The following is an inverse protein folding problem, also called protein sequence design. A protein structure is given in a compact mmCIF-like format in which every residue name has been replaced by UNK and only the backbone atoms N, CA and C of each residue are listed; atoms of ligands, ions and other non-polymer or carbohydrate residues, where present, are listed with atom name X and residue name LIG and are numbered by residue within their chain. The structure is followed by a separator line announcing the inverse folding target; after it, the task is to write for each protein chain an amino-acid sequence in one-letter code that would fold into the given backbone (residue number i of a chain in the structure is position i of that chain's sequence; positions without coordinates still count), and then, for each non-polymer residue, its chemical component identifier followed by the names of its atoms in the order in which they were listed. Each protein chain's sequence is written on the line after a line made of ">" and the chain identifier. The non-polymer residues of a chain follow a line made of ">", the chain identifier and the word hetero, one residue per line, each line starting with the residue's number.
data_IF_474274340417
#
_entry.id   IF_474274340417
#
_cell.length_a   1.000
_cell.length_b   1.000
_cell.length_c   1.000
_cell.angle_alpha   90.00
_cell.angle_beta   90.00
_cell.angle_gamma   90.00
#
_symmetry.space_group_name_H-M   'P 1'
#
loop_
_entity.id
_entity.type
_entity.pdbx_description
1 polymer ?
#
# COMPACT_ATOMS: atom_id res chain seq x y z
N UNK A 1 -33.75 -10.11 -8.98
CA UNK A 1 -33.47 -11.49 -8.07
C UNK A 1 -32.97 -11.03 -7.05
N UNK A 2 -31.80 -10.03 -7.01
CA UNK A 2 -31.15 -9.73 -5.84
C UNK A 2 -32.05 -9.16 -4.60
N UNK A 3 -33.35 -8.41 -4.67
CA UNK A 3 -34.00 -8.02 -3.91
C UNK A 3 -35.04 -9.11 -3.27
N UNK A 4 -35.24 -10.13 -3.93
CA UNK A 4 -35.92 -11.59 -3.29
C UNK A 4 -35.25 -12.19 -2.47
N UNK A 5 -33.74 -12.44 -2.44
CA UNK A 5 -32.88 -12.99 -2.01
C UNK A 5 -32.94 -12.11 -0.61
N UNK A 6 -32.63 -10.90 -0.64
CA UNK A 6 -32.53 -10.51 0.42
C UNK A 6 -33.77 -10.06 1.42
N UNK A 7 -34.87 -9.68 0.51
CA UNK A 7 -36.08 -9.83 1.50
C UNK A 7 -36.50 -11.19 2.43
N UNK A 8 -35.84 -12.57 1.52
CA UNK A 8 -35.96 -13.90 2.05
C UNK A 8 -35.15 -14.31 2.86
N UNK A 9 -34.17 -13.89 2.87
CA UNK A 9 -32.61 -14.34 3.58
C UNK A 9 -32.26 -13.54 5.05
N UNK A 10 -33.77 -14.14 5.85
CA UNK A 10 -33.58 -13.62 7.23
C UNK A 10 -33.59 -14.79 8.36
N UNK A 11 -32.65 -14.81 9.23
CA UNK A 11 -33.16 -16.12 10.62
C UNK A 11 -32.84 -14.60 11.68
N UNK A 12 -33.62 -15.25 12.73
CA UNK A 12 -33.91 -14.85 14.25
C UNK A 12 -32.53 -14.56 14.81
N UNK A 13 -31.19 -14.86 14.27
CA UNK A 13 -30.05 -14.45 15.02
C UNK A 13 -29.30 -13.22 14.32
N UNK A 14 -29.82 -12.54 13.53
CA UNK A 14 -29.07 -11.80 12.27
C UNK A 14 -27.88 -12.38 11.42
N UNK A 15 -28.61 -14.04 11.02
CA UNK A 15 -27.57 -14.33 9.56
C UNK A 15 -28.29 -14.69 8.99
N UNK A 16 -27.45 -14.17 8.07
CA UNK A 16 -28.33 -13.89 6.37
C UNK A 16 -28.38 -15.89 6.01
N UNK A 17 -29.23 -16.33 5.92
CA UNK A 17 -29.54 -17.61 5.35
C UNK A 17 -30.51 -17.78 4.46
N UNK A 18 -30.21 -18.40 2.97
CA UNK A 18 -30.96 -18.98 1.95
C UNK A 18 -31.23 -20.66 1.95
N UNK A 19 -32.46 -21.03 2.39
CA UNK A 19 -32.51 -22.91 2.51
C UNK A 19 -33.30 -22.55 1.01
N UNK A 20 -33.38 -24.29 1.05
CA UNK A 20 -34.06 -24.61 -0.65
C UNK A 20 -35.42 -24.03 -0.73
N UNK A 21 -36.33 -24.10 -0.13
CA UNK A 21 -37.78 -24.00 -0.28
C UNK A 21 -37.66 -21.65 -0.47
N UNK A 22 -36.77 -21.47 -0.16
CA UNK A 22 -36.67 -20.25 -0.33
C UNK A 22 -35.76 -19.81 -2.21
N UNK A 23 -34.95 -20.83 -2.33
CA UNK A 23 -34.47 -21.20 -3.25
C UNK A 23 -34.70 -21.39 -4.43
N UNK A 24 -36.02 -21.88 -4.14
CA UNK A 24 -37.03 -23.05 -5.28
C UNK A 24 -38.68 -21.47 -5.55
N UNK A 25 -38.64 -20.94 -4.88
CA UNK A 25 -39.61 -19.90 -4.87
C UNK A 25 -38.84 -18.54 -5.52
N UNK A 26 -37.38 -18.56 -5.64
CA UNK A 26 -36.84 -17.04 -6.47
C UNK A 26 -37.49 -17.66 -8.10
N UNK A 27 -38.01 -16.04 -8.53
CA UNK A 27 -38.42 -16.17 -9.73
C UNK A 27 -37.34 -15.29 -10.73
N UNK A 28 -37.05 -16.30 -11.73
CA UNK A 28 -36.38 -15.84 -12.80
C UNK A 28 -36.88 -15.83 -14.15
N UNK A 29 -36.14 -14.58 -15.22
CA UNK A 29 -36.73 -14.72 -16.27
C UNK A 29 -36.00 -15.50 -17.35
N UNK A 30 -36.77 -16.27 -18.02
CA UNK A 30 -37.21 -16.88 -18.51
C UNK A 30 -37.40 -16.89 -20.07
N UNK A 31 -36.14 -16.69 -21.17
CA UNK A 31 -36.48 -16.12 -22.88
C UNK A 31 -36.47 -17.41 -23.46
N UNK A 32 -36.68 -17.16 -24.46
CA UNK A 32 -36.88 -18.77 -25.07
C UNK A 32 -35.64 -19.23 -25.75
N UNK A 33 -35.15 -20.50 -25.68
CA UNK A 33 -34.36 -20.98 -25.70
C UNK A 33 -32.91 -20.05 -26.75
N UNK A 34 -33.45 -20.06 -28.14
CA UNK A 34 -32.62 -19.54 -29.21
C UNK A 34 -31.63 -18.24 -28.93
N UNK A 35 -32.72 -17.11 -27.81
CA UNK A 35 -32.30 -15.91 -27.44
C UNK A 35 -31.55 -16.08 -26.29
N UNK A 36 -31.65 -17.70 -25.08
CA UNK A 36 -30.71 -17.70 -24.33
C UNK A 36 -29.16 -18.00 -24.82
N UNK A 37 -28.86 -18.50 -25.75
CA UNK A 37 -27.72 -19.09 -26.32
C UNK A 37 -27.30 -17.97 -27.38
N UNK A 38 -28.18 -16.41 -27.76
CA UNK A 38 -28.11 -15.25 -28.28
C UNK A 38 -27.28 -14.41 -26.62
N UNK A 39 -28.08 -14.39 -25.60
CA UNK A 39 -27.55 -13.74 -24.34
C UNK A 39 -26.13 -14.31 -23.98
N UNK A 40 -25.75 -15.65 -23.65
CA UNK A 40 -24.72 -16.34 -23.23
C UNK A 40 -23.79 -15.81 -23.93
N UNK A 41 -23.52 -15.89 -25.48
CA UNK A 41 -22.77 -15.76 -26.69
C UNK A 41 -22.47 -14.23 -26.50
N UNK A 42 -23.26 -13.57 -26.32
CA UNK A 42 -22.76 -12.13 -26.45
C UNK A 42 -22.41 -11.53 -24.68
N UNK A 43 -23.08 -12.01 -23.76
CA UNK A 43 -22.20 -12.24 -22.29
C UNK A 43 -20.49 -12.38 -22.11
N UNK A 44 -20.25 -13.80 -23.02
CA UNK A 44 -19.23 -14.33 -23.68
C UNK A 44 -18.05 -13.53 -23.96
N UNK A 45 -18.79 -13.14 -24.95
CA UNK A 45 -17.79 -12.32 -25.94
C UNK A 45 -17.71 -10.84 -24.62
N UNK A 46 -18.10 -10.20 -23.99
CA UNK A 46 -17.62 -9.35 -23.94
C UNK A 46 -17.75 -8.77 -22.42
N UNK A 47 -17.80 -10.17 -21.35
CA UNK A 47 -17.16 -9.94 -20.24
C UNK A 47 -15.33 -10.99 -20.45
N UNK A 48 -15.50 -11.66 -21.60
CA UNK A 48 -14.18 -12.28 -21.68
C UNK A 48 -12.76 -10.31 -22.06
N UNK A 49 -13.40 -9.52 -22.70
CA UNK A 49 -13.13 -8.39 -23.20
C UNK A 49 -12.48 -7.86 -22.09
N UNK A 50 -13.70 -7.30 -21.11
CA UNK A 50 -13.76 -6.79 -19.51
C UNK A 50 -12.96 -7.32 -18.92
N UNK A 51 -12.62 -8.93 -18.98
CA UNK A 51 -11.58 -9.57 -17.68
C UNK A 51 -9.92 -8.96 -18.37
N UNK A 52 -10.03 -9.32 -19.49
CA UNK A 52 -8.88 -9.42 -20.35
C UNK A 52 -8.28 -7.19 -20.30
N UNK A 53 -9.41 -6.56 -20.13
CA UNK A 53 -8.75 -5.20 -19.93
C UNK A 53 -8.31 -4.90 -18.53
N UNK A 54 -9.00 -5.41 -17.66
CA UNK A 54 -8.72 -5.54 -16.16
C UNK A 54 -7.41 -5.89 -15.73
N UNK A 55 -7.35 -7.31 -16.38
CA UNK A 55 -6.05 -7.91 -15.63
C UNK A 55 -4.64 -7.16 -16.88
N UNK A 56 -5.37 -6.20 -17.89
CA UNK A 56 -4.11 -5.29 -18.22
C UNK A 56 -4.09 -4.12 -17.85
N UNK A 57 -4.78 -3.70 -17.15
CA UNK A 57 -4.94 -2.37 -15.88
C UNK A 57 -3.89 -2.48 -15.04
N UNK A 58 -4.14 -3.82 -14.31
CA UNK A 58 -3.47 -4.28 -12.65
C UNK A 58 -2.21 -4.17 -13.39
N UNK A 59 -2.19 -5.02 -14.15
CA UNK A 59 -0.14 -5.07 -15.25
C UNK A 59 0.09 -3.36 -15.22
N UNK A 60 -0.61 -2.59 -15.68
CA UNK A 60 -0.12 -1.36 -16.01
C UNK A 60 0.21 -0.58 -14.55
N UNK A 61 -0.84 -0.82 -13.74
CA UNK A 61 -0.39 -0.37 -12.23
C UNK A 61 0.54 -1.11 -11.76
N UNK A 62 0.75 -2.13 -11.66
CA UNK A 62 2.31 -2.65 -11.15
C UNK A 62 3.46 -2.16 -11.79
N UNK A 63 3.11 -2.10 -12.91
CA UNK A 63 4.50 -1.87 -13.69
C UNK A 63 5.02 0.08 -13.28
N UNK A 64 4.01 0.42 -13.43
CA UNK A 64 3.79 1.76 -12.88
C UNK A 64 4.74 2.56 -11.34
N UNK A 65 4.19 1.29 -10.78
CA UNK A 65 5.00 1.59 -9.44
C UNK A 65 6.29 1.25 -9.35
N UNK A 66 6.63 0.28 -10.32
CA UNK A 66 8.13 -0.34 -10.71
C UNK A 66 8.85 0.52 -11.15
N UNK A 67 8.60 1.13 -12.04
CA UNK A 67 8.60 2.26 -12.57
C UNK A 67 9.11 3.53 -11.51
N UNK A 68 8.85 4.02 -10.82
CA UNK A 68 9.19 5.13 -10.36
C UNK A 68 10.71 4.68 -9.53
N UNK A 69 10.46 3.25 -8.57
CA UNK A 69 11.42 2.75 -8.05
C UNK A 69 12.60 2.82 -8.93
N UNK A 70 12.39 2.31 -10.37
CA UNK A 70 13.90 2.14 -11.55
C UNK A 70 13.82 3.97 -11.59
N UNK A 71 13.09 4.88 -11.55
CA UNK A 71 13.85 6.45 -11.45
C UNK A 71 14.72 6.68 -10.32
N UNK A 72 13.83 6.39 -9.67
CA UNK A 72 14.99 6.88 -8.24
C UNK A 72 16.33 6.00 -8.29
N UNK A 73 16.36 4.88 -8.48
CA UNK A 73 17.70 4.39 -8.47
C UNK A 73 18.33 4.59 -9.81
N UNK A 74 18.04 5.04 -11.10
CA UNK A 74 18.85 5.69 -12.00
C UNK A 74 18.80 7.08 -11.42
N UNK A 75 18.70 7.92 -10.73
CA UNK A 75 18.50 9.22 -10.13
C UNK A 75 19.87 9.31 -9.47
N UNK A 76 19.88 8.48 -8.34
CA UNK A 76 21.13 8.11 -7.60
C UNK A 76 22.08 7.23 -8.09
N UNK A 77 22.56 6.97 -9.10
CA UNK A 77 23.24 6.64 -9.99
C UNK A 77 23.79 7.90 -11.13
N UNK A 78 23.32 9.03 -11.02
CA UNK A 78 23.33 9.88 -12.06
C UNK A 78 23.16 9.31 -13.96
N UNK A 79 21.94 8.49 -13.54
CA UNK A 79 21.93 7.86 -15.05
C UNK A 79 20.31 8.22 -15.32
N UNK A 80 19.66 9.11 -14.48
CA UNK A 80 18.70 10.09 -14.83
C UNK A 80 18.66 11.39 -15.94
N UNK A 81 19.82 12.23 -15.35
CA UNK A 81 20.05 13.49 -16.10
C UNK A 81 21.61 13.53 -16.60
N UNK A 82 22.18 14.16 -17.80
CA UNK A 82 23.29 14.07 -18.13
C UNK A 82 23.93 15.23 -17.28
N UNK A 83 25.36 15.38 -17.12
CA UNK A 83 25.93 16.28 -16.87
C UNK A 83 26.13 17.86 -17.41
N UNK A 84 26.07 18.63 -16.98
CA UNK A 84 26.21 19.98 -17.84
C UNK A 84 27.09 20.65 -17.51
N UNK A 85 27.73 21.66 -17.95
CA UNK A 85 29.00 22.31 -18.11
C UNK A 85 28.39 23.71 -16.99
N UNK A 86 27.44 23.76 -17.07
CA UNK A 86 26.61 24.98 -15.89
C UNK A 86 26.39 24.00 -14.47
N UNK A 87 27.08 22.82 -14.33
CA UNK A 87 26.78 22.23 -12.74
C UNK A 87 27.57 22.80 -11.81
N UNK A 88 28.73 23.05 -12.28
CA UNK A 88 29.83 23.19 -11.54
C UNK A 88 30.51 22.27 -10.29
N UNK A 89 31.93 22.54 -10.07
CA UNK A 89 31.89 21.50 -9.42
C UNK A 89 31.26 20.95 -7.88
N UNK A 90 31.28 19.71 -7.31
CA UNK A 90 30.78 19.27 -5.83
C UNK A 90 31.71 19.86 -4.91
N UNK A 91 32.94 19.98 -5.74
CA UNK A 91 33.91 20.66 -4.59
C UNK A 91 33.98 22.03 -3.71
N UNK A 92 33.35 22.98 -4.84
CA UNK A 92 32.86 24.18 -4.70
C UNK A 92 32.05 24.13 -3.99
N UNK A 93 30.79 23.12 -4.15
CA UNK A 93 29.79 23.34 -3.32
C UNK A 93 30.02 22.96 -1.62
N UNK A 94 31.23 21.73 -1.57
CA UNK A 94 31.49 21.67 -0.61
C UNK A 94 32.34 22.56 0.43
N UNK A 95 33.21 23.28 -0.41
CA UNK A 95 33.90 24.12 0.43
C UNK A 95 33.06 25.30 0.91
N UNK A 96 31.90 25.82 0.15
CA UNK A 96 30.87 26.52 0.56
C UNK A 96 29.64 26.22 2.00
N UNK A 97 29.40 24.99 1.95
CA UNK A 97 29.06 24.16 2.79
C UNK A 97 30.13 23.83 4.19
N UNK A 98 31.18 24.00 4.18
CA UNK A 98 31.92 23.55 5.10
C UNK A 98 32.26 25.15 5.48
N UNK A 99 32.52 26.17 4.76
CA UNK A 99 32.44 27.13 5.52
C UNK A 99 31.47 28.10 6.37
N UNK A 100 29.95 27.75 6.14
CA UNK A 100 29.00 28.21 6.37
C UNK A 100 28.44 27.46 7.46
N UNK A 101 29.31 25.98 7.86
CA UNK A 101 29.22 25.23 8.88
C UNK A 101 30.11 25.72 9.83
N UNK A 102 31.11 26.03 9.49
CA UNK A 102 32.38 26.67 10.23
C UNK A 102 31.66 28.37 10.98
N UNK A 103 30.48 28.90 9.92
CA UNK A 103 30.91 29.92 10.36
C UNK A 103 29.38 30.20 11.60
N UNK A 104 28.32 29.09 11.09
CA UNK A 104 27.22 28.57 12.05
C UNK A 104 27.56 27.72 13.57
N UNK A 105 28.50 27.21 13.32
CA UNK A 105 29.23 26.35 14.36
C UNK A 105 29.44 26.86 16.19
N UNK A 106 28.33 27.00 16.98
CA UNK A 106 28.16 27.08 18.45
C UNK A 106 29.87 26.68 18.78
N UNK A 107 30.03 28.25 19.75
CA UNK A 107 31.44 27.98 20.10
C UNK A 107 31.32 26.80 21.27
N UNK A 108 32.22 25.90 20.87
CA UNK A 108 32.09 24.62 21.87
C UNK A 108 32.45 23.21 21.31
N UNK A 109 31.78 22.87 19.99
CA UNK A 109 31.63 21.84 19.51
C UNK A 109 32.53 21.65 18.66
N UNK A 110 33.76 20.94 18.97
CA UNK A 110 34.45 20.27 17.80
C UNK A 110 33.52 18.66 17.38
N UNK A 111 32.42 19.09 16.39
CA UNK A 111 32.28 17.85 15.27
C UNK A 111 32.98 16.78 15.03
N UNK A 112 33.51 15.56 15.33
CA UNK A 112 34.10 14.46 15.08
C UNK A 112 33.81 14.23 13.62
N UNK A 113 34.88 13.99 12.84
CA UNK A 113 34.60 14.18 11.63
C UNK A 113 34.28 12.64 11.21
N UNK A 114 32.54 12.03 11.29
CA UNK A 114 32.40 10.89 10.52
C UNK A 114 33.08 10.62 9.82
N UNK A 115 33.23 9.51 8.82
CA UNK A 115 33.30 9.09 7.75
C UNK A 115 31.56 8.42 7.30
N UNK A 116 31.32 8.58 5.87
CA UNK A 116 30.42 8.02 5.26
C UNK A 116 30.10 6.99 5.54
N UNK A 117 29.08 6.08 5.85
CA UNK A 117 29.46 4.27 5.43
C UNK A 117 29.42 4.24 3.88
N UNK A 118 30.02 2.89 4.19
CA UNK A 118 30.19 2.81 2.75
C UNK A 118 28.70 2.37 1.99
N UNK A 119 28.68 2.76 0.65
CA UNK A 119 27.33 2.82 -0.12
C UNK A 119 27.80 1.25 -0.41
N UNK A 120 26.19 0.30 -1.45
CA UNK A 120 26.63 -0.86 -1.69
C UNK A 120 27.51 -0.51 -2.88
N UNK A 121 28.40 -2.01 -3.02
CA UNK A 121 28.95 -2.08 -4.35
C UNK A 121 28.73 -2.37 -5.33
N UNK A 122 26.74 -2.13 -5.91
CA UNK A 122 26.29 -2.04 -7.14
C UNK A 122 26.29 -0.71 -7.46
N UNK A 123 25.94 -0.02 -6.75
CA UNK A 123 25.85 1.68 -6.99
C UNK A 123 26.92 2.27 -7.38
N UNK A 124 26.92 2.59 -8.66
CA UNK A 124 28.04 3.55 -9.31
C UNK A 124 27.62 5.03 -9.88
N UNK A 125 28.76 5.41 -9.03
CA UNK A 125 28.38 7.41 -8.83
C UNK A 125 29.28 7.67 -10.09
N UNK A 126 28.99 8.82 -10.92
CA UNK A 126 29.89 9.23 -11.30
C UNK A 126 31.11 10.51 -10.80
N UNK A 127 31.74 10.12 -11.79
CA UNK A 127 33.39 10.60 -11.07
C UNK A 127 33.41 11.69 -10.48
N UNK A 128 32.35 12.81 -10.74
CA UNK A 128 32.08 14.43 -10.33
C UNK A 128 31.17 14.17 -9.16
N UNK A 129 30.55 13.24 -8.52
CA UNK A 129 29.75 13.45 -7.62
C UNK A 129 30.44 12.98 -6.01
N UNK A 130 30.33 13.47 -4.67
CA UNK A 130 30.97 13.00 -3.93
C UNK A 130 30.14 12.35 -2.61
N UNK A 131 30.54 11.47 -2.12
CA UNK A 131 29.82 10.82 -1.11
C UNK A 131 30.25 11.11 0.36
N UNK A 132 29.01 11.99 0.78
CA UNK A 132 29.30 12.46 2.01
C UNK A 132 28.50 12.30 3.35
N UNK A 133 28.62 11.97 4.86
CA UNK A 133 28.13 11.98 5.93
C UNK A 133 27.52 12.97 5.87
N UNK A 134 26.24 12.71 6.48
CA UNK A 134 24.77 13.29 6.25
C UNK A 134 25.58 14.67 7.90
N UNK A 135 25.98 14.47 8.46
CA UNK A 135 26.29 15.27 9.82
C UNK A 135 27.58 15.97 9.13
N UNK A 136 28.17 15.91 7.94
CA UNK A 136 28.74 17.21 7.49
C UNK A 136 28.09 18.33 6.62
N UNK A 137 26.81 17.49 6.43
CA UNK A 137 25.63 18.49 5.26
C UNK A 137 24.81 19.12 6.17
N UNK A 138 24.78 18.95 7.66
CA UNK A 138 23.65 19.75 8.24
C UNK A 138 24.70 20.73 9.30
N UNK A 139 23.89 21.71 9.56
CA UNK A 139 23.72 22.35 10.46
C UNK A 139 23.39 22.02 11.85
N UNK A 140 22.59 21.32 11.89
CA UNK A 140 22.18 21.25 12.96
C UNK A 140 21.38 19.64 12.90
N UNK A 141 21.00 18.94 14.13
CA UNK A 141 20.81 17.00 14.14
C UNK A 141 20.42 16.84 15.88
N UNK A 142 18.97 17.21 15.58
CA UNK A 142 18.39 17.37 17.26
C UNK A 142 17.02 16.51 17.05
N UNK A 143 17.00 15.95 18.60
CA UNK A 143 15.72 15.52 19.06
C UNK A 143 14.73 16.95 19.01
N UNK A 144 13.21 15.56 18.80
CA UNK A 144 12.42 16.66 18.92
C UNK A 144 11.86 16.45 21.02
N UNK A 145 10.60 17.33 21.35
CA UNK A 145 10.51 17.13 22.41
C UNK A 145 9.56 15.95 22.76
N UNK A 146 9.91 15.51 24.34
CA UNK A 146 9.42 14.69 24.90
C UNK A 146 8.28 15.55 25.72
N UNK A 147 7.63 16.24 25.93
CA UNK A 147 6.47 17.02 26.60
C UNK A 147 5.43 15.83 26.02
N UNK A 148 4.56 16.03 26.80
CA UNK A 148 3.09 14.96 26.77
C UNK A 148 2.63 15.90 26.03
N UNK A 149 2.26 15.65 24.69
CA UNK A 149 1.57 16.62 23.96
C UNK A 149 -0.08 15.95 24.10
N UNK A 150 -1.26 16.92 23.86
CA UNK A 150 -2.80 16.44 23.93
C UNK A 150 -3.32 16.31 22.54
N UNK A 151 -4.44 15.53 22.19
CA UNK A 151 -5.28 15.16 21.13
C UNK A 151 -5.84 16.48 21.11
N UNK A 152 -6.91 17.31 21.70
CA UNK A 152 -7.90 18.27 21.66
C UNK A 152 -7.11 19.75 21.25
N UNK A 153 -7.01 19.82 20.24
CA UNK A 153 -6.52 21.66 20.21
C UNK A 153 -7.24 22.55 20.53
N UNK A 154 -6.66 23.58 21.85
CA UNK A 154 -6.50 24.75 22.37
C UNK A 154 -6.56 25.47 21.81
N UNK A 155 -7.23 26.94 21.44
CA UNK A 155 -6.39 28.43 21.10
C UNK A 155 -5.16 28.33 20.99
N UNK A 156 -4.35 28.47 20.06
CA UNK A 156 -2.88 29.18 20.01
C UNK A 156 -2.23 27.80 20.14
N UNK A 157 -2.54 26.71 20.43
CA UNK A 157 -1.64 25.39 20.13
C UNK A 157 -1.38 25.02 18.89
N UNK A 158 -0.02 24.62 19.53
CA UNK A 158 1.02 24.40 18.05
C UNK A 158 0.99 22.86 17.56
N UNK A 159 0.88 22.51 16.18
CA UNK A 159 1.07 20.91 16.08
C UNK A 159 2.54 20.28 16.34
N UNK A 160 2.14 19.22 16.81
CA UNK A 160 3.78 18.16 17.43
C UNK A 160 3.33 16.92 16.28
N UNK A 161 4.22 17.28 15.13
CA UNK A 161 4.53 15.98 14.07
C UNK A 161 5.68 14.71 14.91
N UNK A 162 4.67 13.62 14.96
CA UNK A 162 5.29 12.36 15.49
C UNK A 162 5.75 11.30 13.94
N UNK A 163 6.20 9.98 14.92
CA UNK A 163 6.89 8.86 13.84
C UNK A 163 5.34 8.66 12.61
N UNK A 164 4.28 8.68 13.38
CA UNK A 164 2.84 8.39 12.59
C UNK A 164 2.79 9.38 11.30
N UNK A 165 3.18 10.60 11.59
CA UNK A 165 3.32 12.10 10.59
C UNK A 165 4.18 11.70 9.71
N UNK A 166 4.86 10.51 9.49
CA UNK A 166 5.73 10.63 8.31
C UNK A 166 5.18 9.44 7.32
N UNK A 167 4.79 9.57 5.77
CA UNK A 167 4.20 8.69 5.04
C UNK A 167 4.95 8.25 4.00
N UNK A 168 5.51 7.51 3.63
CA UNK A 168 5.79 7.68 1.93
C UNK A 168 6.67 8.55 1.53
N UNK A 169 7.51 8.73 2.58
CA UNK A 169 8.48 10.53 1.98
C UNK A 169 7.71 12.04 2.50
N UNK A 170 6.46 11.93 2.98
CA UNK A 170 5.24 12.79 3.37
C UNK A 170 5.35 13.05 4.17
N UNK A 171 4.79 13.96 4.62
CA UNK A 171 3.87 14.66 6.10
C UNK A 171 2.69 14.52 5.89
N UNK A 172 2.21 13.51 6.63
CA UNK A 172 0.56 13.61 6.66
C UNK A 172 0.46 14.06 7.98
N UNK A 173 -0.65 15.29 7.99
CA UNK A 173 -1.36 16.63 9.34
C UNK A 173 -2.76 15.99 9.17
N UNK A 174 -3.19 14.63 8.93
CA UNK A 174 -4.94 14.27 9.50
C UNK A 174 -4.64 14.09 10.53
N UNK A 175 -3.62 13.51 11.47
CA UNK A 175 -3.77 12.63 13.07
C UNK A 175 -2.29 13.79 14.05
N UNK A 176 -3.07 14.71 14.62
CA UNK A 176 -1.94 16.01 14.79
C UNK A 176 -2.05 15.80 16.73
N UNK A 177 -1.23 15.86 17.52
CA UNK A 177 -1.30 16.42 18.94
C UNK A 177 -0.46 17.60 19.15
N UNK A 178 -1.07 18.35 20.08
CA UNK A 178 -0.72 19.83 20.13
C UNK A 178 0.38 20.06 21.74
N UNK A 179 0.65 21.39 21.92
CA UNK A 179 1.40 21.68 22.65
C UNK A 179 0.96 22.98 23.15
N UNK A 180 1.12 23.20 24.09
CA UNK A 180 0.34 25.17 24.35
C UNK A 180 1.89 25.91 23.56
N UNK A 181 1.32 27.40 23.24
CA UNK A 181 2.38 28.11 22.47
C UNK A 181 3.83 28.48 23.49
N UNK A 182 2.84 28.62 24.50
CA UNK A 182 3.76 29.34 25.67
C UNK A 182 5.11 27.97 25.67
N UNK A 183 4.49 26.80 25.94
CA UNK A 183 5.61 25.41 26.16
C UNK A 183 7.00 25.54 25.96
N UNK A 184 7.91 25.67 26.62
CA UNK A 184 9.25 25.92 26.43
C UNK A 184 10.18 25.33 25.32
N UNK A 185 9.55 24.25 25.15
CA UNK A 185 10.04 23.27 23.67
C UNK A 185 9.85 24.11 22.52
N UNK A 186 8.56 24.85 22.19
CA UNK A 186 8.60 25.37 20.90
C UNK A 186 9.29 26.55 20.98
N UNK A 187 9.44 27.63 21.55
CA UNK A 187 10.51 27.97 20.98
C UNK A 187 11.49 27.92 20.61
N UNK A 188 12.42 26.70 21.02
CA UNK A 188 13.37 25.97 20.27
C UNK A 188 13.42 25.08 19.32
N UNK A 189 12.45 24.54 19.26
CA UNK A 189 11.88 23.43 18.47
C UNK A 189 11.21 23.36 17.44
N UNK A 190 10.25 24.89 17.17
CA UNK A 190 9.74 25.07 15.95
C UNK A 190 10.46 24.87 14.49
N UNK A 191 9.66 24.40 14.17
CA UNK A 191 10.15 24.08 12.72
C UNK A 191 10.50 25.32 11.60
N UNK A 192 11.29 24.97 10.72
CA UNK A 192 11.69 26.22 9.58
C UNK A 192 11.72 25.52 8.24
N UNK A 193 11.22 26.22 7.16
CA UNK A 193 11.09 25.27 5.87
C UNK A 193 12.54 24.95 5.54
N UNK A 194 12.33 23.46 4.92
CA UNK A 194 13.71 22.29 4.57
C UNK A 194 14.05 21.84 5.78
N UNK A 195 13.34 21.66 6.91
CA UNK A 195 13.48 20.86 7.99
C UNK A 195 13.50 19.45 7.28
N UNK A 196 14.67 18.82 7.36
CA UNK A 196 14.21 17.07 7.15
C UNK A 196 13.98 16.84 8.68
N UNK A 197 12.27 16.21 8.50
CA UNK A 197 12.23 15.47 9.88
C UNK A 197 13.11 13.28 9.43
N UNK A 198 13.16 12.76 10.59
CA UNK A 198 13.70 11.43 10.36
C UNK A 198 13.13 10.94 11.42
N UNK A 199 12.38 10.13 11.03
CA UNK A 199 11.88 8.69 11.91
C UNK A 199 12.75 7.95 12.72
N UNK A 200 13.32 8.31 14.24
CA UNK A 200 14.22 7.52 14.61
C UNK A 200 13.78 6.21 15.81
N UNK A 201 12.02 6.30 15.37
CA UNK A 201 11.67 4.91 16.62
C UNK A 201 10.58 4.67 15.93
N UNK A 202 10.38 3.46 15.46
CA UNK A 202 9.03 3.10 15.20
C UNK A 202 9.17 1.30 14.83
N UNK A 203 8.27 0.88 14.39
CA UNK A 203 8.89 -0.99 14.21
C UNK A 203 9.82 -0.86 12.74
N UNK A 204 10.26 -1.89 12.79
CA UNK A 204 11.35 -2.46 11.91
C UNK A 204 11.31 -2.18 10.47
N UNK A 205 10.04 -2.07 10.17
CA UNK A 205 9.82 -1.89 8.93
C UNK A 205 9.51 -0.61 8.16
N UNK A 206 8.85 0.44 9.54
CA UNK A 206 8.43 1.62 9.65
C UNK A 206 9.70 2.57 10.14
N UNK A 207 10.71 2.03 10.87
CA UNK A 207 11.76 3.16 11.57
C UNK A 207 12.82 3.73 9.87
N UNK A 208 13.16 5.00 10.20
CA UNK A 208 14.17 5.48 9.16
C UNK A 208 13.63 6.38 7.69
N UNK A 209 12.21 6.23 8.21
CA UNK A 209 11.88 7.09 6.96
C UNK A 209 12.00 8.66 7.21
N UNK A 210 12.44 9.72 5.81
CA UNK A 210 12.21 10.78 6.21
C UNK A 210 11.10 11.62 5.54
N UNK A 211 10.74 12.54 5.63
CA UNK A 211 10.14 13.90 5.12
C UNK A 211 10.61 15.44 5.28
N UNK A 212 10.41 16.06 4.11
CA UNK A 212 10.25 17.90 4.43
C UNK A 212 9.24 18.36 4.44
N UNK A 213 9.39 19.06 6.08
CA UNK A 213 8.57 20.37 6.37
C UNK A 213 8.99 21.33 5.32
N UNK A 214 7.00 21.69 5.40
CA UNK A 214 6.96 23.14 4.35
C UNK A 214 6.64 23.80 5.25
N UNK A 215 6.94 25.09 5.08
CA UNK A 215 6.49 26.70 6.00
C UNK A 215 4.68 26.63 5.39
N UNK A 216 4.25 26.14 4.49
CA UNK A 216 3.16 26.31 3.93
C UNK A 216 2.13 25.44 4.87
N UNK A 217 2.27 24.33 5.42
CA UNK A 217 1.88 23.71 6.41
C UNK A 217 1.50 24.13 7.65
N UNK A 218 1.91 25.86 7.58
CA UNK A 218 1.89 26.06 8.88
C UNK A 218 2.68 25.92 10.17
N UNK A 219 2.49 26.43 11.50
CA UNK A 219 3.49 26.42 12.29
C UNK A 219 3.46 24.80 13.02
N UNK A 220 5.12 24.41 13.26
CA UNK A 220 4.57 23.30 13.71
C UNK A 220 5.89 22.86 14.70
N UNK A 221 5.73 21.90 15.75
CA UNK A 221 6.80 21.53 16.09
C UNK A 221 6.79 19.66 16.03
N UNK A 222 7.54 18.73 16.66
CA UNK A 222 8.55 17.39 16.64
C UNK A 222 8.54 16.95 17.54
N UNK A 223 8.29 15.67 17.43
CA UNK A 223 8.03 14.83 19.08
C UNK A 223 9.90 14.14 19.10
N UNK A 224 10.36 13.72 20.25
CA UNK A 224 11.86 13.11 20.22
C UNK A 224 11.57 11.88 19.68
N UNK A 225 10.02 11.15 19.35
CA UNK A 225 10.37 10.04 18.02
C UNK A 225 11.09 10.44 16.59
N UNK A 226 11.23 11.76 16.88
CA UNK A 226 12.03 12.37 15.31
C UNK A 226 13.11 12.89 15.46
N UNK A 227 13.90 12.56 14.78
CA UNK A 227 15.30 13.81 14.70
C UNK A 227 15.14 14.88 13.40
N UNK A 228 15.37 16.09 13.75
CA UNK A 228 15.64 17.47 12.54
C UNK A 228 16.75 17.24 12.25
N UNK A 229 16.90 17.10 11.19
CA UNK A 229 18.09 17.66 10.38
C UNK A 229 17.96 18.35 9.20
N UNK A 230 18.62 20.26 9.95
CA UNK A 230 19.13 21.45 9.13
C UNK A 230 19.71 21.28 8.36
N UNK A 231 19.81 21.57 6.97
CA UNK A 231 20.88 21.42 5.77
C UNK A 231 21.44 22.65 5.45
N UNK A 232 22.68 22.79 5.15
CA UNK A 232 23.44 23.71 4.77
C UNK A 232 22.52 23.89 3.74
N UNK A 233 22.96 25.76 2.98
CA UNK A 233 22.71 26.07 1.80
C UNK A 233 23.05 25.77 0.73
N UNK A 234 22.53 24.83 -0.23
CA UNK A 234 23.13 24.28 -1.70
C UNK A 234 22.86 22.97 -1.63
N UNK A 235 22.45 22.73 -0.28
CA UNK A 235 22.09 20.66 0.12
C UNK A 235 20.73 20.59 0.07
N UNK A 236 19.96 19.55 -0.96
CA UNK A 236 18.33 20.14 -1.49
C UNK A 236 17.86 18.92 -0.04
N UNK A 237 17.25 19.48 0.61
CA UNK A 237 16.18 18.13 1.04
C UNK A 237 15.78 18.04 0.78
N UNK A 238 14.88 17.60 -0.16
CA UNK A 238 14.56 16.79 -0.89
C UNK A 238 15.43 15.60 -1.59
N UNK A 239 16.62 16.15 -1.75
CA UNK A 239 17.66 15.19 -2.47
C UNK A 239 18.07 14.17 -1.19
N UNK A 240 18.08 14.78 -0.12
CA UNK A 240 18.60 14.10 0.86
C UNK A 240 17.67 13.01 1.00
N UNK A 241 16.51 13.03 1.57
CA UNK A 241 14.85 12.63 1.85
C UNK A 241 14.95 11.75 0.96
N UNK A 242 15.29 11.53 -0.26
CA UNK A 242 14.83 11.06 -1.69
C UNK A 242 16.13 9.68 -1.53
N UNK A 243 17.26 9.89 -0.92
CA UNK A 243 18.22 9.09 -0.36
C UNK A 243 18.39 8.70 0.55
N UNK A 244 17.44 8.56 2.09
CA UNK A 244 17.18 8.11 2.68
C UNK A 244 15.84 7.14 3.00
N UNK A 245 15.00 7.54 1.84
CA UNK A 245 13.97 6.69 1.40
C UNK A 245 13.93 5.96 0.57
N UNK A 246 15.36 5.88 -0.08
CA UNK A 246 15.32 5.07 -1.30
C UNK A 246 15.81 3.28 -0.76
N UNK A 247 16.01 2.45 -2.01
CA UNK A 247 16.32 1.09 -1.42
C UNK A 247 17.33 1.08 -0.96
N UNK A 248 18.70 2.12 -1.00
CA UNK A 248 19.67 2.02 -0.50
C UNK A 248 20.01 2.21 1.17
N UNK A 249 19.08 3.53 1.07
CA UNK A 249 18.87 4.19 2.38
C UNK A 249 18.15 3.36 3.60
N UNK A 250 17.07 2.65 2.77
CA UNK A 250 16.28 1.66 3.74
C UNK A 250 17.35 0.34 4.14
N UNK A 251 18.41 -0.46 3.34
CA UNK A 251 19.36 -0.90 4.07
C UNK A 251 20.40 -0.51 4.61
N UNK A 252 20.53 0.47 4.47
CA UNK A 252 21.71 0.99 5.09
C UNK A 252 21.02 1.45 7.05
N UNK A 253 19.78 1.84 6.93
CA UNK A 253 18.87 1.96 8.32
C UNK A 253 18.43 0.70 8.81
N UNK A 254 18.59 -0.38 7.80
CA UNK A 254 17.99 -2.01 8.46
C UNK A 254 19.25 -2.32 9.52
N UNK A 255 20.99 -1.98 8.82
CA UNK A 255 21.89 -2.75 8.81
C UNK A 255 22.51 -1.66 10.18
N UNK A 256 21.66 -0.70 10.65
CA UNK A 256 22.05 0.18 12.22
C UNK A 256 21.17 0.29 13.02
N UNK A 257 19.62 -0.25 12.41
CA UNK A 257 18.73 -0.21 13.40
C UNK A 257 19.20 -1.50 14.11
N UNK A 258 18.78 -0.63 15.53
CA UNK A 258 18.66 -1.43 17.15
C UNK A 258 17.34 -1.95 17.53
N UNK A 259 17.36 -3.16 17.38
CA UNK A 259 16.13 -3.75 17.72
C UNK A 259 15.63 -3.92 19.44
N UNK A 260 14.44 -3.20 20.19
CA UNK A 260 14.04 -3.29 21.41
C UNK A 260 12.97 -3.92 21.21
N UNK A 261 11.98 -5.03 22.39
CA UNK A 261 10.74 -5.26 22.24
C UNK A 261 9.96 -4.55 21.45
N UNK A 262 9.69 -4.88 20.55
CA UNK A 262 9.01 -4.65 19.48
C UNK A 262 9.14 -3.43 18.60
N UNK A 263 9.87 -2.63 18.84
CA UNK A 263 10.48 -1.42 18.47
C UNK A 263 11.84 -1.40 17.31
N UNK A 264 12.48 -0.94 16.69
CA UNK A 264 13.65 -0.32 16.21
C UNK A 264 14.23 0.96 16.45
N UNK A 265 15.32 1.04 16.48
CA UNK A 265 16.17 2.65 16.63
C UNK A 265 16.97 2.71 16.10
N UNK A 266 17.17 4.14 16.00
CA UNK A 266 18.32 4.81 14.93
C UNK A 266 18.42 5.99 15.74
N UNK A 267 20.03 6.18 16.30
CA UNK A 267 19.81 7.53 16.73
C UNK A 267 21.03 8.69 16.13
N UNK A 268 21.16 9.43 16.26
CA UNK A 268 21.34 10.62 15.74
C UNK A 268 23.39 10.61 15.02
N UNK A 269 23.50 9.40 15.97
CA UNK A 269 24.82 9.50 15.70
C UNK A 269 25.23 8.49 14.50
N UNK A 270 23.96 7.40 14.03
CA UNK A 270 23.96 6.65 13.36
C UNK A 270 24.05 7.36 12.14
N UNK A 271 22.72 8.32 12.31
CA UNK A 271 21.82 9.10 11.33
C UNK A 271 23.21 10.46 10.92
N UNK A 272 23.90 10.48 11.75
CA UNK A 272 24.98 11.41 11.45
C UNK A 272 25.92 11.17 10.49
N UNK A 273 25.92 9.76 10.21
CA UNK A 273 27.20 9.00 9.30
C UNK A 273 26.19 8.51 8.25
N UNK A 274 25.03 8.71 7.70
CA UNK A 274 24.21 7.92 6.45
C UNK A 274 25.14 8.42 5.56
N UNK A 275 25.14 8.03 4.69
CA UNK A 275 26.19 8.10 3.28
C UNK A 275 25.05 8.60 2.27
N UNK A 276 25.68 9.94 1.99
CA UNK A 276 24.84 10.59 0.95
C UNK A 276 25.74 10.86 0.00
N UNK A 277 25.15 10.38 -1.21
CA UNK A 277 25.88 10.82 -2.90
C UNK A 277 25.63 12.48 -2.87
N UNK A 278 26.19 13.01 -3.18
CA UNK A 278 26.00 14.22 -3.28
C UNK A 278 26.46 14.63 -4.82
N UNK A 279 25.64 15.15 -5.96
CA UNK A 279 25.69 16.19 -7.00
C UNK A 279 25.97 17.48 -6.39
N UNK A 280 26.90 18.26 -7.86
CA UNK A 280 26.53 19.82 -7.52
C UNK A 280 25.07 20.14 -7.53
N UNK A 281 25.44 21.51 -6.67
CA UNK A 281 24.01 21.95 -6.50
C UNK A 281 22.81 22.40 -7.78
N UNK A 282 23.65 22.81 -9.05
CA UNK A 282 22.22 22.79 -9.90
C UNK A 282 22.03 21.21 -10.71
N UNK A 283 23.00 20.59 -10.46
CA UNK A 283 22.46 18.70 -11.04
C UNK A 283 21.26 18.59 -9.67
N UNK A 284 21.82 18.12 -8.68
CA UNK A 284 20.21 18.14 -7.65
C UNK A 284 19.11 18.72 -8.03
N UNK A 285 18.73 20.21 -8.10
CA UNK A 285 18.12 20.54 -8.82
C UNK A 285 17.11 20.24 -10.31
N UNK A 286 18.65 20.00 -11.09
CA UNK A 286 17.63 19.12 -12.35
C UNK A 286 17.37 17.53 -11.93
N UNK A 287 17.73 16.95 -11.81
CA UNK A 287 17.64 15.97 -10.78
C UNK A 287 15.99 15.33 -10.57
N UNK A 288 16.28 16.41 -9.75
CA UNK A 288 14.42 16.65 -8.63
C UNK A 288 13.72 16.91 -9.82
N UNK A 289 13.82 18.08 -10.73
CA UNK A 289 12.80 18.26 -11.68
C UNK A 289 12.41 17.62 -12.43
N UNK A 290 13.22 16.72 -13.13
CA UNK A 290 12.98 15.39 -13.10
C UNK A 290 11.94 14.38 -12.96
N UNK A 291 12.87 13.61 -11.78
CA UNK A 291 11.95 13.02 -11.24
C UNK A 291 10.51 13.53 -10.54
N UNK A 292 10.33 14.54 -10.09
CA UNK A 292 9.18 15.75 -10.47
C UNK A 292 7.87 15.34 -11.87
N UNK A 293 8.86 15.07 -12.76
CA UNK A 293 7.94 14.87 -14.22
C UNK A 293 7.11 13.92 -14.24
N UNK A 294 8.56 12.84 -13.85
CA UNK A 294 7.90 11.26 -14.14
C UNK A 294 6.98 10.98 -13.22
N UNK A 295 7.04 11.23 -11.47
CA UNK A 295 5.95 10.95 -10.43
C UNK A 295 4.91 11.58 -10.97
N UNK A 296 4.67 12.81 -11.23
CA UNK A 296 3.70 13.82 -11.89
C UNK A 296 2.80 12.63 -13.03
N UNK A 297 3.67 11.97 -13.90
CA UNK A 297 3.22 10.92 -15.02
C UNK A 297 2.58 9.31 -14.53
N UNK A 298 3.44 9.19 -13.48
CA UNK A 298 2.84 8.02 -12.85
C UNK A 298 1.71 8.16 -12.39
N UNK A 299 1.66 9.21 -11.32
CA UNK A 299 0.26 9.03 -10.72
C UNK A 299 -0.69 9.85 -11.77
N UNK A 300 -0.56 10.68 -12.92
CA UNK A 300 -1.40 10.37 -13.68
C UNK A 300 -2.07 9.48 -14.30
N UNK A 301 -1.12 8.37 -14.21
CA UNK A 301 -1.57 7.13 -15.16
C UNK A 301 -2.32 6.15 -14.03
N UNK A 302 -2.17 6.46 -12.50
CA UNK A 302 -2.43 5.52 -11.99
C UNK A 302 -3.90 5.86 -11.79
N UNK A 303 -3.99 7.17 -11.68
CA UNK A 303 -5.51 7.93 -11.55
C UNK A 303 -6.45 7.20 -12.85
N UNK A 304 -6.10 7.61 -14.32
CA UNK A 304 -6.88 6.75 -15.43
C UNK A 304 -6.66 5.50 -15.18
N UNK A 305 -5.81 4.34 -14.66
CA UNK A 305 -6.10 3.25 -14.76
C UNK A 305 -7.29 2.54 -13.53
N UNK A 306 -7.17 3.52 -12.70
CA UNK A 306 -7.86 3.64 -11.48
C UNK A 306 -9.73 3.54 -11.84
N UNK A 307 -9.83 5.12 -12.89
CA UNK A 307 -10.63 5.16 -13.40
C UNK A 307 -11.51 4.31 -13.91
N UNK A 308 -10.29 3.86 -14.71
CA UNK A 308 -10.86 2.92 -16.14
C UNK A 308 -11.36 1.19 -15.43
N UNK A 309 -10.53 0.69 -14.56
CA UNK A 309 -11.14 -0.55 -13.32
C UNK A 309 -12.29 -0.30 -13.24
N UNK A 310 -12.37 1.24 -12.63
CA UNK A 310 -13.89 1.17 -11.95
C UNK A 310 -14.89 1.37 -12.70
N UNK A 311 -14.83 1.58 -14.57
CA UNK A 311 -15.86 1.87 -15.25
C UNK A 311 -16.15 0.73 -15.58
N UNK A 312 -14.98 -0.26 -15.87
CA UNK A 312 -15.26 -1.95 -16.56
C UNK A 312 -15.88 -2.53 -15.16
N UNK A 313 -15.84 -2.30 -13.87
CA UNK A 313 -16.47 -2.99 -13.30
C UNK A 313 -18.38 -2.38 -13.05
N UNK A 314 -18.36 -1.33 -13.52
CA UNK A 314 -19.88 -0.72 -13.28
C UNK A 314 -20.27 -1.28 -15.54
N UNK A 315 -19.52 -1.38 -15.86
CA UNK A 315 -19.89 -1.72 -17.12
C UNK A 315 -20.64 -3.37 -16.63
N UNK A 316 -19.63 -4.28 -16.61
CA UNK A 316 -20.05 -5.53 -16.11
C UNK A 316 -21.15 -5.70 -15.58
N UNK A 317 -21.77 -5.19 -14.71
CA UNK A 317 -22.76 -4.81 -13.91
C UNK A 317 -24.15 -4.74 -14.60
N UNK A 318 -23.56 -3.68 -15.48
CA UNK A 318 -25.05 -2.91 -16.64
C UNK A 318 -24.96 -4.14 -18.10
N UNK A 319 -23.88 -4.88 -18.44
CA UNK A 319 -24.03 -5.82 -18.94
C UNK A 319 -25.07 -7.14 -18.48
N UNK A 320 -24.76 -7.67 -17.34
CA UNK A 320 -25.34 -8.30 -16.83
C UNK A 320 -27.43 -8.14 -16.16
N UNK A 321 -27.50 -6.77 -16.26
CA UNK A 321 -28.28 -6.35 -16.02
C UNK A 321 -29.50 -6.23 -17.38
N UNK A 322 -28.19 -5.99 -18.37
CA UNK A 322 -29.02 -5.85 -19.63
C UNK A 322 -29.60 -7.25 -19.93
N UNK A 323 -28.66 -8.42 -19.79
CA UNK A 323 -28.88 -9.53 -20.21
C UNK A 323 -30.49 -10.23 -19.41
N UNK A 324 -30.03 -9.60 -18.06
CA UNK A 324 -31.57 -10.46 -17.37
C UNK A 324 -33.13 -9.47 -17.29
N UNK A 325 -32.79 -8.40 -18.37
CA UNK A 325 -34.25 -7.64 -18.76
C UNK A 325 -34.20 -7.84 -20.20
N UNK A 326 -33.50 -8.17 -20.97
CA UNK A 326 -33.85 -8.72 -22.41
C UNK A 326 -33.45 -7.51 -23.42
N UNK A 327 -32.08 -6.89 -23.03
CA UNK A 327 -32.02 -5.49 -23.40
C UNK A 327 -30.81 -5.65 -23.99
N UNK A 328 -29.97 -6.89 -23.89
CA UNK A 328 -28.96 -7.35 -24.27
C UNK A 328 -28.91 -7.62 -25.79
N UNK A 329 -29.80 -8.64 -26.25
CA UNK A 329 -29.68 -8.90 -27.76
C UNK A 329 -30.89 -8.09 -28.42
N UNK A 330 -31.17 -8.54 -29.36
CA UNK A 330 -32.57 -8.18 -30.24
C UNK A 330 -33.66 -9.67 -30.06
N UNK A 331 -34.44 -9.64 -29.37
CA UNK A 331 -36.01 -10.36 -29.73
C UNK A 331 -36.22 -10.62 -31.31
N UNK A 332 -36.32 -11.54 -31.67
CA UNK A 332 -36.52 -12.33 -32.43
C UNK A 332 -38.21 -12.74 -32.74
N UNK A 333 -39.63 -12.45 -33.00
CA UNK A 333 -40.63 -12.98 -32.57
C UNK A 333 -40.84 -14.18 -33.58
N UNK A 334 -39.66 -14.71 -34.69
CA UNK A 334 -39.47 -16.19 -35.32
C UNK A 334 -39.39 -17.23 -34.04
N UNK A 335 -38.64 -16.97 -32.45
CA UNK A 335 -38.70 -17.59 -31.58
C UNK A 335 -39.34 -18.34 -30.90
N UNK A 336 -39.32 -19.56 -30.52
CA UNK A 336 -40.01 -20.40 -29.82
C UNK A 336 -40.25 -19.96 -28.41
N UNK A 337 -41.46 -19.53 -28.38
CA UNK A 337 -42.18 -19.06 -27.07
C UNK A 337 -41.30 -19.65 -25.57
N UNK A 338 -40.97 -19.32 -24.76
CA UNK A 338 -40.60 -19.77 -23.93
C UNK A 338 -41.27 -20.58 -22.90
N UNK A 339 -42.91 -20.80 -23.12
CA UNK A 339 -44.34 -21.49 -22.35
C UNK A 339 -43.60 -23.05 -23.25
N UNK A 340 -43.96 -22.73 -24.41
CA UNK A 340 -43.30 -24.22 -25.11
C UNK A 340 -42.46 -25.23 -24.74
N UNK A 341 -41.20 -24.19 -24.29
CA UNK A 341 -40.00 -24.52 -23.43
C UNK A 341 -40.08 -25.55 -22.74
N UNK A 342 -41.08 -24.53 -21.67
CA UNK A 342 -41.52 -25.15 -20.40
C UNK A 342 -42.35 -26.10 -20.33
N UNK A 343 -43.39 -26.24 -21.12
CA UNK A 343 -44.05 -27.64 -21.39
C UNK A 343 -42.91 -28.88 -21.68
N UNK A 344 -42.42 -28.66 -22.45
CA UNK A 344 -41.35 -30.06 -22.88
C UNK A 344 -40.50 -30.01 -21.52
N UNK A 345 -40.19 -29.27 -20.45
CA UNK A 345 -39.66 -29.59 -19.68
C UNK A 345 -40.03 -30.44 -18.69
N UNK A 346 -41.43 -29.86 -18.37
CA UNK A 346 -42.06 -30.75 -18.11
C UNK A 346 -42.12 -32.34 -17.70
N UNK A 347 -42.78 -32.05 -19.01
CA UNK A 347 -43.21 -33.64 -19.74
C UNK A 347 -42.27 -34.49 -20.01
N UNK A 348 -40.82 -33.86 -20.02
CA UNK A 348 -39.51 -34.95 -19.79
C UNK A 348 -39.51 -35.31 -18.16
N UNK A 349 -39.35 -34.27 -17.11
CA UNK A 349 -39.44 -34.34 -15.87
C UNK A 349 -40.37 -35.32 -15.23
N UNK A 350 -41.58 -35.56 -16.24
CA UNK A 350 -42.59 -36.63 -15.37
C UNK A 350 -42.40 -37.62 -15.78
N UNK A 351 -41.59 -37.87 -17.68
CA UNK A 351 -41.72 -39.40 -17.80
C UNK A 351 -40.09 -39.64 -17.07
N UNK A 352 -39.55 -39.03 -16.71
CA UNK A 352 -38.09 -39.28 -16.03
C UNK A 352 -38.42 -39.58 -14.15
N UNK A 353 -39.85 -38.86 -13.85
CA UNK A 353 -40.21 -39.02 -12.45
C UNK A 353 -41.16 -40.42 -12.19
N UNK A 354 -41.49 -40.33 -13.53
CA UNK A 354 -42.54 -41.61 -13.62
C UNK A 354 -41.92 -43.05 -12.95
N UNK A 355 -40.69 -43.41 -13.30
CA UNK A 355 -39.76 -44.20 -12.94
C UNK A 355 -39.28 -44.41 -11.54
N UNK A 356 -39.14 -43.92 -10.85
CA UNK A 356 -39.08 -44.20 -9.40
C UNK A 356 -39.84 -44.95 -8.64
N UNK A 357 -39.65 -46.22 -8.35
CA UNK A 357 -40.08 -47.10 -7.23
C UNK A 357 -39.68 -46.54 -5.98
N UNK A 358 -41.05 -46.60 -5.25
CA UNK A 358 -41.33 -46.55 -3.77
C UNK A 358 -40.72 -47.33 -3.07
N UNK A 359 -39.49 -46.03 -2.63
CA UNK A 359 -38.29 -46.59 -1.23
C UNK A 359 -39.36 -46.84 0.18
N UNK A 360 -40.51 -47.42 0.19
CA UNK A 360 -40.97 -47.80 1.53
C UNK A 360 -40.25 -47.01 2.76
N UNK A 361 -41.15 -46.36 3.31
CA UNK A 361 -40.50 -45.43 4.54
C UNK A 361 -40.39 -47.05 5.51
N UNK A 362 -38.65 -46.97 5.88
CA UNK A 362 -39.13 -47.88 7.11
C UNK A 362 -38.99 -47.19 7.96
N UNK A 363 -40.00 -47.71 9.14
CA UNK A 363 -40.50 -47.25 10.34
C UNK A 363 -39.08 -46.94 10.99
N UNK A 364 -39.31 -46.57 12.46
CA UNK A 364 -37.99 -46.28 13.22
C UNK A 364 -38.41 -47.96 14.44
N UNK A 365 -37.70 -48.73 14.17
CA UNK A 365 -37.70 -49.73 15.22
C UNK A 365 -36.94 -48.90 16.66
N UNK A 366 -37.74 -49.15 17.26
CA UNK A 366 -37.27 -48.57 19.01
C UNK A 366 -36.53 -49.93 19.42
N UNK A 367 -35.03 -49.75 19.35
CA UNK A 367 -35.01 -50.74 20.28
C UNK A 367 -34.47 -50.25 21.58
N UNK A 368 -34.97 -50.75 22.53
CA UNK A 368 -34.55 -50.85 24.48
C UNK A 368 -32.97 -50.69 24.56
N UNK A 369 -32.39 -50.08 25.48
CA UNK A 369 -31.31 -49.88 26.19
C UNK A 369 -30.60 -51.45 26.17
N UNK A 370 -29.74 -51.87 26.02
CA UNK A 370 -29.02 -52.49 26.74
C UNK A 370 -27.47 -52.94 26.95
N UNK A 371 -27.05 -52.98 27.79
CA UNK A 371 -25.70 -53.77 27.97
C UNK A 371 -24.75 -53.87 26.76
N UNK A 372 -23.16 -52.70 27.00
CA UNK A 372 -22.38 -53.09 26.54
C UNK A 372 -21.14 -53.89 26.08
N UNK A 373 -20.71 -54.43 25.24
CA UNK A 373 -19.75 -54.99 24.84
C UNK A 373 -18.17 -55.03 24.24
N UNK A 374 -17.38 -55.37 24.95
CA UNK A 374 -15.92 -54.87 25.09
C UNK A 374 -15.43 -54.48 23.24
N UNK A 375 -14.12 -53.53 23.07
CA UNK A 375 -13.49 -53.53 22.23
C UNK A 375 -13.35 -54.19 21.21
N UNK A 376 -12.85 -54.33 19.64
CA UNK A 376 -12.94 -55.93 19.06
C UNK A 376 -10.68 -55.55 19.03
N UNK A 377 -10.18 -56.25 18.95
CA UNK A 377 -8.35 -56.20 18.60
C UNK A 377 -7.91 -55.43 17.60
N UNK A 378 -7.10 -54.74 17.67
CA UNK A 378 -6.61 -53.51 16.59
C UNK A 378 -6.00 -54.67 15.35
N UNK A 379 -6.70 -53.49 14.35
CA UNK A 379 -5.84 -54.23 12.89
C UNK A 379 -4.55 -53.39 12.85
N UNK A 380 -3.42 -54.09 12.50
CA UNK A 380 -2.29 -54.09 11.79
C UNK A 380 -2.51 -53.60 10.02
N UNK A 381 -2.72 -52.53 10.08
CA UNK A 381 -2.54 -52.08 8.44
C UNK A 381 -1.92 -50.97 7.98
N UNK A 382 -0.46 -50.89 7.75
CA UNK A 382 0.16 -49.20 7.79
C UNK A 382 -0.85 -48.16 7.14
N UNK A 383 -1.24 -46.85 7.17
CA UNK A 383 -1.25 -46.10 6.27
C UNK A 383 -0.25 -45.48 5.66
N UNK A 384 -0.48 -45.61 4.12
CA UNK A 384 1.29 -44.09 3.37
C UNK A 384 1.08 -42.65 4.12
N UNK A 385 2.45 -42.72 4.31
CA UNK A 385 3.26 -41.27 4.99
C UNK A 385 3.34 -40.82 4.04
N UNK A 386 2.53 -39.46 4.10
CA UNK A 386 3.35 -38.50 3.58
C UNK A 386 2.36 -37.63 3.56
N UNK A 387 2.18 -36.79 4.89
CA UNK A 387 1.40 -35.45 4.70
C UNK A 387 1.66 -34.47 6.34
N UNK A 388 2.79 -33.92 6.27
CA UNK A 388 2.85 -33.05 7.80
C UNK A 388 2.77 -32.08 7.62
N UNK A 389 1.58 -31.84 7.70
CA UNK A 389 1.32 -30.35 8.40
C UNK A 389 1.88 -29.71 9.91
N UNK A 390 3.05 -29.23 9.50
CA UNK A 390 3.73 -28.66 10.72
C UNK A 390 3.57 -26.99 11.59
N UNK A 391 2.39 -27.78 12.45
CA UNK A 391 2.23 -26.32 13.09
C UNK A 391 3.85 -25.29 13.48
N UNK A 392 3.16 -24.23 13.89
CA UNK A 392 4.52 -23.34 14.44
C UNK A 392 3.91 -23.08 15.98
N UNK A 393 4.87 -23.27 16.71
CA UNK A 393 4.60 -22.75 18.58
C UNK A 393 4.49 -21.39 18.55
N UNK A 394 3.83 -21.29 19.94
CA UNK A 394 3.44 -19.95 20.37
C UNK A 394 3.91 -19.07 20.57
#
# INVERSE_FOLDING_TARGET
>A
MRTQIEKAARTTAGIYKINQEILEAIRIPLPPLTEQHRIVEALEDHLSRLDASAASLDKAQIRSRALQRSAVERAMNGALVSPSDEDGLVDDLLERVNDYLSLTASKGGRRKRAEPAALSPHIRLPSHWSVQPLGRLCRNIEYGTSAKAHTDPAEGDVPVLRMGNIQDGHLDLQKLKYLPVDHPDITKLTLIDGDLLFNRTNSAELVGKSAIYRSNMGPATFASYLIRCQLAPGIEPEWVSLCINSPEGRRYVASVATQQVGQANVNGTKLAAFPIPVPPHAEQLRLLGELREWHETVDRTAAITSRALHRSAHLRQSLLRHAFSGKLVSQDPADEPASVLLERITGEREAQHGGKVKRAARRPQKQAATAAAPPPPASTTPAPTTAVQQELPL
#
